data_IF_582960312561
#
_entry.id   IF_582960312561
#
_cell.length_a   1.000
_cell.length_b   1.000
_cell.length_c   1.000
_cell.angle_alpha   90.00
_cell.angle_beta   90.00
_cell.angle_gamma   90.00
#
_symmetry.space_group_name_H-M   'P 1'
#
loop_
_entity.id
_entity.type
_entity.pdbx_description
1 polymer ?
#
# COMPACT_ATOMS: atom_id res chain seq x y z
N UNK A 1 -13.53 12.08 -12.09
CA UNK A 1 -14.11 12.00 -10.41
C UNK A 1 -12.57 12.31 -9.79
N UNK A 2 -11.85 11.31 -10.13
CA UNK A 2 -10.66 11.34 -9.02
C UNK A 2 -9.76 12.66 -9.10
N UNK A 3 -9.69 13.03 -10.08
CA UNK A 3 -8.99 14.55 -10.40
C UNK A 3 -9.97 15.51 -9.62
N UNK A 4 -11.22 15.44 -9.50
CA UNK A 4 -11.93 16.54 -8.77
C UNK A 4 -11.78 16.34 -7.54
N UNK A 5 -11.64 15.08 -6.53
CA UNK A 5 -11.30 14.75 -5.23
C UNK A 5 -9.43 14.83 -5.33
N UNK A 6 -8.66 15.24 -5.77
CA UNK A 6 -7.32 15.47 -5.95
C UNK A 6 -7.16 16.77 -5.55
N UNK A 7 -7.88 17.47 -6.51
CA UNK A 7 -8.11 19.49 -6.26
C UNK A 7 -8.89 19.69 -4.78
N UNK A 8 -9.67 19.16 -4.68
CA UNK A 8 -10.46 19.39 -3.20
C UNK A 8 -9.25 18.88 -2.25
N UNK A 9 -8.66 18.10 -2.35
CA UNK A 9 -7.43 17.62 -1.37
C UNK A 9 -6.24 18.60 -1.41
N UNK A 10 -6.35 18.45 -2.16
CA UNK A 10 -4.89 19.75 -2.51
C UNK A 10 -5.25 21.59 -1.95
N UNK A 11 -6.49 21.71 -2.24
CA UNK A 11 -7.03 22.96 -1.66
C UNK A 11 -7.57 23.24 -0.07
N UNK A 12 -7.75 21.57 0.39
CA UNK A 12 -7.78 21.49 1.96
C UNK A 12 -6.23 21.69 2.58
N UNK A 13 -5.56 21.10 2.28
CA UNK A 13 -4.12 20.80 2.19
C UNK A 13 -3.08 22.24 2.43
N UNK A 14 -3.56 22.90 1.06
CA UNK A 14 -2.84 24.28 0.89
C UNK A 14 -3.35 25.36 1.61
N UNK A 15 -4.57 24.91 2.45
CA UNK A 15 -5.21 26.23 2.82
C UNK A 15 -5.66 25.92 4.89
N UNK A 16 -5.55 24.61 5.56
CA UNK A 16 -5.37 24.21 6.61
C UNK A 16 -4.72 24.72 7.24
N UNK A 17 -5.26 25.37 8.48
CA UNK A 17 -4.31 25.93 9.73
C UNK A 17 -4.32 25.15 10.97
N UNK A 18 -3.60 25.47 12.09
CA UNK A 18 -3.53 24.81 13.18
C UNK A 18 -5.18 24.47 14.01
N UNK A 19 -5.57 26.18 13.26
CA UNK A 19 -7.27 26.17 14.16
C UNK A 19 -8.52 25.81 13.06
N UNK A 20 -7.91 25.09 12.11
CA UNK A 20 -8.94 24.12 11.35
C UNK A 20 -9.04 22.89 11.63
N UNK A 21 -10.66 22.57 11.08
CA UNK A 21 -11.32 21.28 11.04
C UNK A 21 -11.44 20.66 9.93
N UNK A 22 -10.62 19.68 9.80
CA UNK A 22 -10.57 18.57 8.62
C UNK A 22 -11.46 17.68 8.61
N UNK A 23 -11.75 17.15 8.07
CA UNK A 23 -13.22 16.11 7.57
C UNK A 23 -12.70 15.30 6.15
N UNK A 24 -12.05 14.36 5.84
CA UNK A 24 -11.79 13.30 4.64
C UNK A 24 -12.75 12.36 5.21
N UNK A 25 -13.45 11.94 3.77
CA UNK A 25 -14.12 10.61 3.83
C UNK A 25 -13.73 9.70 2.43
N UNK A 26 -13.44 8.46 2.87
CA UNK A 26 -12.75 7.53 1.51
C UNK A 26 -12.02 8.45 0.76
N UNK A 27 -10.96 8.90 0.94
CA UNK A 27 -10.09 9.69 -0.06
C UNK A 27 -8.85 8.35 -0.73
N UNK A 28 -8.86 8.62 -2.14
CA UNK A 28 -7.54 7.97 -2.82
C UNK A 28 -8.36 6.19 -3.27
N UNK A 29 -9.95 6.05 -3.39
CA UNK A 29 -11.13 5.78 -4.04
C UNK A 29 -11.25 5.19 -5.43
N UNK A 30 -10.57 6.41 -5.97
CA UNK A 30 -10.97 6.49 -7.62
C UNK A 30 -9.73 6.20 -8.39
N UNK A 31 -8.28 5.40 -7.93
CA UNK A 31 -7.34 5.01 -8.22
C UNK A 31 -7.17 3.19 -7.75
N UNK A 32 -5.68 3.05 -8.34
CA UNK A 32 -5.70 1.42 -8.41
C UNK A 32 -5.05 1.83 -6.37
N UNK A 33 -5.36 1.12 -5.62
CA UNK A 33 -5.20 0.44 -4.31
C UNK A 33 -3.86 0.61 -3.56
N UNK A 34 -2.68 0.61 -4.28
CA UNK A 34 -1.69 1.43 -3.58
C UNK A 34 -1.18 2.73 -4.26
N UNK A 35 -1.67 3.46 -4.72
CA UNK A 35 -1.90 4.83 -5.40
C UNK A 35 -2.57 5.38 -4.51
N UNK A 36 -3.54 4.81 -4.13
CA UNK A 36 -5.18 5.57 -3.62
C UNK A 36 -4.21 5.49 -1.64
N UNK A 37 -3.66 4.68 -1.53
CA UNK A 37 -3.49 3.91 0.05
C UNK A 37 -2.27 5.40 0.43
N UNK A 38 -1.03 5.31 -0.54
CA UNK A 38 0.21 5.78 -0.57
C UNK A 38 -0.41 7.37 -0.64
N UNK A 39 -1.44 7.96 -1.03
CA UNK A 39 -1.89 9.43 -1.10
C UNK A 39 -2.48 9.26 -0.07
N UNK A 40 -3.77 8.49 0.70
CA UNK A 40 -4.39 8.76 2.08
C UNK A 40 -2.85 8.69 3.03
N UNK A 41 -1.93 7.85 2.79
CA UNK A 41 -0.88 7.50 4.01
C UNK A 41 -0.25 9.32 4.27
N UNK A 42 0.48 10.00 2.77
CA UNK A 42 0.87 11.02 2.91
C UNK A 42 -0.12 12.25 3.16
N UNK A 43 -0.78 12.14 2.81
CA UNK A 43 -2.38 13.05 3.29
C UNK A 43 -2.25 12.90 4.69
N UNK A 44 -2.33 12.10 5.55
CA UNK A 44 -2.82 11.89 7.03
C UNK A 44 -1.29 12.83 7.46
N UNK A 45 -0.15 12.26 7.19
CA UNK A 45 1.01 12.62 7.56
C UNK A 45 1.50 14.10 7.57
N UNK A 46 0.45 14.51 5.96
CA UNK A 46 0.85 16.45 5.81
C UNK A 46 -0.53 17.39 7.33
N UNK A 47 -1.70 16.19 7.12
CA UNK A 47 -2.59 17.23 8.15
C UNK A 47 -1.72 16.97 9.57
N UNK A 48 -1.23 16.15 9.85
CA UNK A 48 -0.54 15.65 11.10
C UNK A 48 0.59 17.10 11.62
N UNK A 49 1.77 16.72 10.63
CA UNK A 49 2.95 17.53 11.08
C UNK A 49 3.05 18.65 10.60
N UNK A 50 2.48 19.40 9.23
CA UNK A 50 2.46 20.45 8.39
C UNK A 50 1.26 21.35 9.22
N UNK A 51 -0.01 21.27 8.52
CA UNK A 51 -1.06 21.48 9.03
C UNK A 51 -1.48 22.07 10.46
N UNK A 52 -1.15 20.45 11.31
CA UNK A 52 -1.24 20.62 13.02
C UNK A 52 -2.71 20.76 13.18
N UNK A 53 -3.55 20.58 12.01
CA UNK A 53 -4.75 20.45 12.05
C UNK A 53 -5.75 19.59 12.73
N UNK A 54 -6.98 19.78 13.99
CA UNK A 54 -7.62 18.61 13.67
C UNK A 54 -8.38 17.89 12.96
N UNK A 55 -8.38 16.76 12.52
CA UNK A 55 -8.90 15.66 11.61
C UNK A 55 -9.57 14.65 12.44
N UNK A 56 -10.82 14.09 11.15
CA UNK A 56 -10.97 13.28 11.34
C UNK A 56 -10.88 12.67 9.66
N UNK A 57 -10.68 11.21 9.62
CA UNK A 57 -10.38 10.69 8.51
C UNK A 57 -11.01 9.06 8.80
N UNK A 58 -11.85 9.52 7.57
CA UNK A 58 -12.57 8.04 7.46
C UNK A 58 -12.20 7.44 6.14
N UNK A 59 -11.92 5.95 6.51
CA UNK A 59 -11.09 4.85 5.27
C UNK A 59 -11.50 3.81 5.12
N UNK A 60 -11.59 2.88 4.48
CA UNK A 60 -11.62 1.84 4.27
C UNK A 60 -10.10 1.19 4.12
N UNK A 61 -8.88 1.73 4.13
CA UNK A 61 -7.47 1.49 4.38
C UNK A 61 -6.92 1.01 5.54
N UNK A 62 -7.09 -0.22 5.90
CA UNK A 62 -6.47 -0.76 7.27
C UNK A 62 -5.33 -0.45 7.44
N UNK A 63 -4.14 -0.25 6.49
CA UNK A 63 -2.89 -0.47 6.88
C UNK A 63 -2.70 1.49 7.54
N UNK A 64 -2.95 2.05 7.29
CA UNK A 64 -3.45 3.66 7.76
C UNK A 64 -3.49 3.32 9.47
N UNK A 65 -3.82 2.53 9.96
CA UNK A 65 -3.42 2.66 11.27
C UNK A 65 -2.32 1.98 12.18
N UNK A 66 -1.84 1.72 11.48
CA UNK A 66 0.01 1.87 11.75
C UNK A 66 0.60 2.70 12.16
N UNK A 67 -0.10 4.15 11.39
CA UNK A 67 0.58 5.16 11.79
C UNK A 67 0.47 5.58 12.92
N UNK A 68 -1.15 5.60 13.90
CA UNK A 68 -0.90 5.25 15.22
C UNK A 68 0.05 4.98 16.52
N UNK A 69 1.32 4.07 15.28
CA UNK A 69 2.87 3.94 16.49
C UNK A 69 3.83 5.17 16.09
N UNK A 70 3.54 5.68 15.62
CA UNK A 70 4.39 6.51 14.60
C UNK A 70 3.80 8.08 14.85
N UNK A 71 2.52 8.29 15.00
CA UNK A 71 2.09 10.02 14.57
C UNK A 71 1.49 9.82 16.25
N UNK A 72 2.05 10.99 16.93
CA UNK A 72 2.02 10.92 18.76
C UNK A 72 0.17 11.48 18.81
N UNK A 73 0.04 12.27 17.91
CA UNK A 73 -1.56 12.70 17.98
C UNK A 73 -2.39 12.24 17.25
N UNK A 74 -1.93 11.22 16.42
CA UNK A 74 -3.17 10.71 16.00
C UNK A 74 -4.07 9.17 16.94
N UNK A 75 -4.96 8.70 17.20
CA UNK A 75 -5.74 8.00 17.72
C UNK A 75 -6.49 7.17 16.54
N UNK A 76 -6.74 5.68 16.94
CA UNK A 76 -7.36 4.99 16.07
C UNK A 76 -8.85 4.59 17.06
N UNK A 77 -9.81 4.85 16.15
CA UNK A 77 -10.92 4.72 16.62
C UNK A 77 -12.18 3.72 15.27
N UNK A 78 -12.79 2.94 15.45
CA UNK A 78 -13.80 2.23 15.02
C UNK A 78 -15.30 2.32 15.22
N UNK A 79 -16.25 1.79 14.11
CA UNK A 79 -17.45 1.64 14.21
C UNK A 79 -17.78 0.28 15.01
N UNK A 80 -18.46 0.16 16.07
CA UNK A 80 -18.68 -1.27 17.32
C UNK A 80 -19.58 -2.18 16.61
N UNK A 81 -18.63 -2.94 16.13
CA UNK A 81 -20.04 -4.01 15.79
C UNK A 81 -20.07 -5.31 16.59
N UNK A 82 -21.35 -5.67 16.61
CA UNK A 82 -21.62 -6.92 17.67
C UNK A 82 -22.23 -8.33 16.58
N UNK A 83 -21.24 -9.55 16.73
CA UNK A 83 -21.83 -10.44 15.92
C UNK A 83 -23.00 -11.51 17.11
N UNK A 84 -24.01 -11.56 16.22
CA UNK A 84 -24.78 -12.33 17.10
C UNK A 84 -26.21 -13.60 16.05
N UNK A 85 -26.09 -14.61 16.46
CA UNK A 85 -26.13 -15.83 16.04
C UNK A 85 -25.83 -15.84 14.39
N UNK A 86 -24.54 -15.53 13.63
CA UNK A 86 -24.19 -15.33 12.61
C UNK A 86 -24.53 -14.09 12.16
N UNK A 87 -25.40 -13.38 12.39
CA UNK A 87 -26.03 -12.20 12.07
C UNK A 87 -24.93 -10.46 12.75
N UNK A 88 -24.41 -10.01 11.88
CA UNK A 88 -23.41 -8.60 12.15
C UNK A 88 -24.81 -7.44 12.26
N UNK A 89 -24.27 -6.73 13.84
CA UNK A 89 -25.35 -6.02 14.29
C UNK A 89 -24.36 -4.71 14.27
N UNK A 90 -24.56 -3.47 13.67
CA UNK A 90 -23.75 -2.07 13.36
C UNK A 90 -24.48 -1.67 14.89
N UNK A 91 -23.55 -1.34 15.65
CA UNK A 91 -23.56 -0.76 17.15
C UNK A 91 -24.01 1.14 16.99
N UNK A 92 -23.97 1.50 15.45
CA UNK A 92 -23.80 3.06 15.54
C UNK A 92 -22.94 3.71 16.46
N UNK A 93 -22.19 3.03 17.68
CA UNK A 93 -21.08 3.32 18.46
C UNK A 93 -19.68 3.60 18.15
N UNK A 94 -18.91 4.59 18.59
CA UNK A 94 -18.02 4.54 18.11
C UNK A 94 -16.54 4.20 19.03
N UNK A 95 -15.79 3.64 18.69
CA UNK A 95 -14.88 2.85 19.81
C UNK A 95 -13.52 2.67 19.81
N UNK A 96 -12.75 3.53 20.66
CA UNK A 96 -11.33 2.75 20.28
C UNK A 96 -10.75 1.48 19.56
N UNK A 97 -9.80 1.97 18.83
CA UNK A 97 -9.32 0.79 18.01
C UNK A 97 -9.19 1.02 16.44
N UNK A 98 -8.67 -0.50 16.24
CA UNK A 98 -8.87 -1.03 14.40
C UNK A 98 -10.06 -1.78 14.46
N UNK A 99 -10.48 -1.68 12.84
CA UNK A 99 -11.15 -2.56 12.60
C UNK A 99 -10.49 -4.28 12.72
N UNK A 100 -11.10 -5.14 13.19
CA UNK A 100 -10.33 -6.84 13.30
C UNK A 100 -10.34 -7.35 12.44
N UNK A 101 -11.49 -6.92 11.57
CA UNK A 101 -11.83 -7.76 10.29
C UNK A 101 -12.62 -6.66 9.14
N UNK A 102 -12.71 -7.24 8.16
CA UNK A 102 -13.64 -6.74 6.86
C UNK A 102 -14.84 -7.35 7.12
N UNK A 103 -16.09 -6.92 6.93
CA UNK A 103 -17.38 -7.01 7.30
C UNK A 103 -18.37 -6.80 5.40
N UNK A 104 -17.09 -6.89 4.79
CA UNK A 104 -18.44 -6.55 3.14
C UNK A 104 -19.11 -7.45 3.09
N UNK A 105 -18.71 -9.08 3.11
CA UNK A 105 -19.64 -9.54 2.84
C UNK A 105 -21.37 -9.73 3.83
N UNK A 106 -20.90 -9.76 4.79
CA UNK A 106 -22.10 -9.54 5.65
C UNK A 106 -22.94 -8.52 4.92
N UNK A 107 -22.57 -7.11 5.21
CA UNK A 107 -23.15 -6.04 4.87
C UNK A 107 -23.65 -6.72 3.23
N UNK A 108 -22.89 -6.88 2.40
CA UNK A 108 -23.77 -7.51 1.39
C UNK A 108 -25.02 -8.38 1.68
N UNK A 109 -25.24 -9.25 2.30
CA UNK A 109 -26.24 -10.12 3.04
C UNK A 109 -27.35 -9.28 3.30
N UNK A 110 -26.75 -7.94 4.27
CA UNK A 110 -27.89 -7.69 5.12
C UNK A 110 -28.40 -6.71 3.95
N UNK A 111 -28.00 -6.10 2.80
CA UNK A 111 -28.46 -5.45 1.65
C UNK A 111 -29.18 -6.40 0.80
N UNK A 112 -29.60 -7.69 0.99
CA UNK A 112 -30.43 -8.61 0.33
C UNK A 112 -29.81 -8.98 -0.68
N UNK A 113 -28.87 -8.93 -1.06
CA UNK A 113 -28.06 -9.86 -1.87
C UNK A 113 -28.41 -11.52 -1.75
N UNK A 114 -28.67 -12.17 -3.27
CA UNK A 114 -28.98 -13.80 -3.01
C UNK A 114 -28.39 -14.38 -2.51
N UNK A 115 -28.50 -15.22 -1.89
CA UNK A 115 -27.74 -16.24 -0.94
C UNK A 115 -26.51 -16.66 -1.71
N UNK A 116 -26.89 -17.33 -3.26
CA UNK A 116 -25.91 -17.94 -4.13
C UNK A 116 -24.77 -16.80 -4.34
N UNK A 117 -25.09 -15.58 -4.37
CA UNK A 117 -24.13 -14.32 -4.67
C UNK A 117 -23.34 -14.41 -3.26
N UNK A 118 -23.60 -14.46 -2.12
CA UNK A 118 -22.94 -14.01 -0.54
C UNK A 118 -22.13 -15.86 -0.59
N UNK A 119 -22.41 -16.82 -0.78
CA UNK A 119 -21.91 -18.11 -0.61
C UNK A 119 -20.92 -18.17 -1.81
N UNK A 120 -20.87 -17.36 -3.12
CA UNK A 120 -19.61 -17.19 -3.79
C UNK A 120 -18.50 -16.73 -3.68
N UNK A 121 -18.97 -15.43 -3.24
CA UNK A 121 -18.19 -14.22 -2.46
C UNK A 121 -17.63 -14.99 -1.61
N UNK A 122 -18.10 -15.77 -0.64
CA UNK A 122 -17.06 -15.94 0.49
C UNK A 122 -15.72 -17.25 0.08
N UNK A 123 -16.32 -17.91 -0.89
CA UNK A 123 -15.64 -19.10 -1.32
C UNK A 123 -14.41 -18.49 -2.87
N UNK A 124 -14.73 -16.85 -3.15
CA UNK A 124 -13.73 -16.02 -3.94
C UNK A 124 -12.53 -15.58 -2.78
N UNK A 125 -13.28 -15.05 -1.69
CA UNK A 125 -12.40 -14.55 -0.28
C UNK A 125 -11.94 -15.51 0.05
N UNK A 126 -11.78 -16.54 0.42
CA UNK A 126 -10.76 -17.65 1.05
C UNK A 126 -10.06 -18.40 -0.01
N UNK A 127 -10.39 -18.18 -1.49
CA UNK A 127 -9.55 -18.48 -2.37
C UNK A 127 -8.10 -17.18 -2.53
N UNK A 128 -8.35 -16.07 -2.51
CA UNK A 128 -7.87 -14.70 -2.20
C UNK A 128 -6.64 -15.30 -1.13
N UNK A 129 -7.41 -14.84 -0.17
CA UNK A 129 -6.69 -14.78 1.12
C UNK A 129 -5.93 -16.46 1.55
N UNK A 130 -6.05 -17.03 1.03
CA UNK A 130 -4.79 -18.45 0.80
C UNK A 130 -4.03 -17.92 -0.19
N UNK A 131 -4.02 -17.32 -1.12
CA UNK A 131 -3.57 -17.73 -2.36
C UNK A 131 -2.10 -16.11 -1.33
N UNK A 132 -2.97 -14.98 -1.09
CA UNK A 132 -1.78 -13.99 -0.66
C UNK A 132 -0.97 -14.30 0.76
N UNK A 133 -1.28 -15.94 1.57
CA UNK A 133 -0.76 -16.17 2.94
C UNK A 133 0.68 -17.22 1.98
N UNK A 134 0.28 -18.21 0.97
CA UNK A 134 1.03 -18.66 0.18
C UNK A 134 2.35 -17.57 -0.55
N UNK A 135 2.19 -16.82 -0.79
CA UNK A 135 3.34 -15.56 -1.66
C UNK A 135 3.96 -14.81 -0.45
N UNK A 136 5.18 -15.18 -0.74
CA UNK A 136 6.34 -14.51 -0.03
C UNK A 136 6.75 -12.81 -0.15
N UNK A 137 6.06 -12.39 -1.20
CA UNK A 137 6.03 -11.22 -1.29
C UNK A 137 5.20 -10.32 -0.71
N UNK A 138 3.69 -10.66 -0.73
CA UNK A 138 3.34 -10.05 0.55
C UNK A 138 3.52 -10.02 1.42
N UNK A 139 4.10 -10.60 2.33
CA UNK A 139 4.84 -10.51 3.87
C UNK A 139 5.93 -9.57 3.63
N UNK A 140 6.42 -8.75 2.38
CA UNK A 140 7.58 -8.03 2.62
C UNK A 140 7.02 -6.63 2.49
N UNK A 141 5.34 -6.27 2.10
CA UNK A 141 4.89 -4.96 2.26
C UNK A 141 4.20 -4.72 3.60
N UNK A 142 4.26 -5.62 4.72
CA UNK A 142 4.33 -5.36 5.90
C UNK A 142 5.63 -4.93 6.46
N UNK A 143 6.45 -5.03 6.16
CA UNK A 143 7.92 -4.59 6.77
C UNK A 143 8.42 -3.76 5.85
N UNK A 144 7.89 -2.48 4.74
CA UNK A 144 7.83 -1.56 4.02
C UNK A 144 8.65 -0.63 4.60
N UNK A 145 10.17 0.03 4.40
CA UNK A 145 10.61 0.70 5.35
C UNK A 145 10.30 1.79 4.01
N UNK A 146 9.08 2.12 2.67
CA UNK A 146 9.07 2.57 1.69
C UNK A 146 9.28 3.80 1.84
N UNK A 147 9.12 4.65 3.04
CA UNK A 147 8.47 6.06 3.05
C UNK A 147 9.85 6.84 3.91
N UNK A 148 11.17 6.31 4.29
CA UNK A 148 12.07 6.26 4.89
C UNK A 148 13.17 6.98 3.92
N UNK A 149 12.75 6.85 2.41
CA UNK A 149 14.16 6.58 1.38
C UNK A 149 13.44 7.36 0.69
N UNK A 150 12.70 8.34 0.34
CA UNK A 150 12.32 9.74 0.09
C UNK A 150 12.53 11.02 -0.36
N UNK A 151 13.25 11.06 1.07
CA UNK A 151 13.95 12.34 1.76
C UNK A 151 15.69 12.10 1.63
N UNK A 152 16.59 11.27 1.08
CA UNK A 152 17.59 10.76 0.98
C UNK A 152 17.73 10.30 -0.86
N UNK A 153 17.16 10.94 -1.63
CA UNK A 153 17.08 11.07 -3.01
C UNK A 153 17.40 11.70 -3.96
N UNK A 154 18.12 12.88 -3.67
CA UNK A 154 19.39 14.01 -3.73
C UNK A 154 20.59 13.38 -4.11
N UNK A 155 20.84 12.23 -3.66
CA UNK A 155 22.41 11.70 -4.06
C UNK A 155 22.21 9.95 -4.89
N UNK A 156 22.22 10.73 -5.96
CA UNK A 156 22.09 9.36 -6.50
C UNK A 156 23.57 8.63 -6.84
N UNK A 157 23.63 7.36 -5.82
CA UNK A 157 24.48 6.91 -6.07
C UNK A 157 24.56 6.56 -7.10
N UNK A 158 24.83 6.30 -8.27
CA UNK A 158 25.27 6.10 -9.73
C UNK A 158 25.50 4.23 -9.31
N UNK A 159 24.52 3.18 -9.92
CA UNK A 159 24.64 2.35 -9.73
C UNK A 159 26.20 1.80 -10.03
N UNK A 160 26.67 1.08 -9.08
CA UNK A 160 28.53 0.78 -9.41
C UNK A 160 28.30 0.06 -10.70
N UNK A 161 29.23 0.71 -11.63
CA UNK A 161 29.16 -0.23 -12.67
C UNK A 161 29.60 -1.47 -12.94
N UNK A 162 28.76 -2.53 -12.89
CA UNK A 162 28.90 -4.27 -13.00
C UNK A 162 30.36 -4.29 -14.26
N UNK A 163 31.31 -4.79 -13.58
CA UNK A 163 32.42 -5.32 -14.89
C UNK A 163 31.78 -6.50 -15.64
N UNK A 164 31.31 -7.13 -15.47
CA UNK A 164 30.39 -8.03 -16.39
C UNK A 164 29.14 -7.44 -17.20
N UNK A 165 28.56 -6.57 -16.64
CA UNK A 165 27.71 -5.44 -17.64
C UNK A 165 28.64 -4.97 -18.85
N UNK A 166 29.66 -4.25 -18.09
CA UNK A 166 30.48 -3.40 -19.39
C UNK A 166 31.21 -4.61 -20.61
N UNK A 167 31.53 -5.99 -20.02
CA UNK A 167 32.04 -6.99 -20.90
C UNK A 167 30.98 -7.09 -21.87
N UNK A 168 29.84 -7.76 -21.31
CA UNK A 168 29.02 -8.20 -21.92
C UNK A 168 28.78 -7.38 -23.36
N UNK A 169 28.69 -5.68 -23.32
CA UNK A 169 28.40 -4.52 -24.00
C UNK A 169 29.33 -4.70 -25.01
N UNK A 170 31.12 -5.66 -25.02
CA UNK A 170 31.48 -5.83 -25.77
C UNK A 170 32.05 -6.88 -26.31
N UNK A 171 31.09 -7.90 -26.79
CA UNK A 171 31.34 -8.89 -27.26
C UNK A 171 30.04 -8.85 -28.53
N UNK A 172 30.61 -8.69 -29.49
CA UNK A 172 29.87 -8.95 -31.26
C UNK A 172 30.00 -10.13 -30.69
N UNK A 173 28.62 -10.66 -30.75
CA UNK A 173 27.98 -12.22 -31.10
C UNK A 173 27.77 -12.44 -32.32
N UNK A 174 27.85 -11.92 -33.79
CA UNK A 174 27.55 -12.70 -35.09
C UNK A 174 29.07 -12.88 -35.25
N UNK A 175 29.88 -12.35 -35.08
CA UNK A 175 32.11 -12.57 -35.41
C UNK A 175 32.24 -13.97 -34.35
N UNK A 176 31.47 -14.24 -33.48
CA UNK A 176 32.44 -15.55 -32.50
C UNK A 176 31.91 -16.80 -33.42
N UNK A 177 33.17 -17.44 -33.12
CA UNK A 177 32.92 -19.25 -32.91
C UNK A 177 32.15 -19.61 -31.84
N UNK A 178 31.91 -20.73 -32.16
CA UNK A 178 30.41 -21.35 -30.81
C UNK A 178 31.49 -21.54 -29.65
N UNK A 179 33.15 -21.85 -29.84
CA UNK A 179 33.99 -22.25 -29.15
C UNK A 179 34.68 -20.94 -28.53
N UNK A 180 34.74 -19.95 -29.04
CA UNK A 180 35.13 -18.58 -28.44
C UNK A 180 33.84 -17.86 -27.53
N UNK A 181 32.45 -17.91 -27.76
CA UNK A 181 31.59 -17.50 -27.30
C UNK A 181 31.34 -18.55 -26.12
N UNK A 182 31.60 -19.88 -25.75
CA UNK A 182 31.53 -20.77 -24.63
C UNK A 182 33.13 -20.47 -23.89
N UNK A 183 34.16 -20.12 -24.61
CA UNK A 183 35.05 -19.36 -23.22
C UNK A 183 34.84 -18.29 -22.74
N UNK A 184 33.95 -17.09 -23.88
CA UNK A 184 34.02 -15.25 -23.04
C UNK A 184 32.60 -15.86 -22.18
N UNK A 185 31.65 -16.71 -21.96
CA UNK A 185 30.57 -17.50 -20.90
C UNK A 185 31.53 -17.60 -19.67
N UNK A 186 32.71 -18.80 -20.16
CA UNK A 186 32.92 -19.33 -18.87
C UNK A 186 33.86 -18.03 -18.08
N UNK A 187 34.41 -17.10 -18.82
CA UNK A 187 35.00 -15.67 -17.89
C UNK A 187 34.08 -14.58 -17.83
N UNK A 188 32.98 -14.50 -18.38
CA UNK A 188 32.14 -13.40 -17.60
C UNK A 188 31.67 -14.62 -16.14
N UNK A 189 31.35 -15.79 -15.93
CA UNK A 189 31.57 -16.51 -14.69
C UNK A 189 32.28 -16.22 -13.77
N UNK A 190 33.94 -16.76 -14.16
CA UNK A 190 34.80 -16.44 -13.09
C UNK A 190 34.52 -14.76 -12.57
N UNK A 191 34.15 -13.41 -13.54
CA UNK A 191 34.11 -12.37 -12.92
C UNK A 191 33.05 -12.19 -12.33
N UNK A 192 31.76 -12.84 -12.27
CA UNK A 192 30.83 -12.74 -11.47
C UNK A 192 31.38 -13.51 -9.45
N UNK A 193 32.28 -14.65 -9.80
CA UNK A 193 32.25 -15.06 -8.58
C UNK A 193 33.83 -14.78 -8.03
N UNK A 194 34.22 -13.10 -8.17
CA UNK A 194 35.56 -12.08 -7.49
C UNK A 194 34.45 -10.76 -7.00
N UNK A 195 33.07 -11.17 -6.43
CA UNK A 195 32.62 -9.86 -5.93
C UNK A 195 32.05 -10.10 -4.33
#
# INVERSE_FOLDING_TARGET
>A
TFMVEMVETAAILNQAGERSLVILDEIGRGTATFDGLSIAWATVEHLHEVNRCRSLFATHFHELTALSEKLDRLSNVTMMVKEWQGDVIFLHEVGPGAADRSYGIQVARLAGLPALVVDRARNVLSQLEETDRKNPASQLIDDLPLFQATVRREQAVAPKASVVEDALRKLDLDELTPRQALDALYDLKKQLGKS
#
